data_IF_554531875423
#
_entry.id   IF_554531875423
#
_cell.length_a   1.000
_cell.length_b   1.000
_cell.length_c   1.000
_cell.angle_alpha   90.00
_cell.angle_beta   90.00
_cell.angle_gamma   90.00
#
_symmetry.space_group_name_H-M   'P 1'
#
loop_
_entity.id
_entity.type
_entity.pdbx_description
1 polymer ?
#
# COMPACT_ATOMS: atom_id res chain seq x y z
N UNK A 1 26.03 27.99 -44.79
CA UNK A 1 26.15 27.18 -44.21
C UNK A 1 27.15 26.29 -43.84
N UNK A 2 28.39 26.62 -42.79
CA UNK A 2 29.44 25.29 -42.98
C UNK A 2 28.37 24.14 -42.77
N UNK A 3 28.94 22.90 -43.00
CA UNK A 3 28.11 21.53 -42.52
C UNK A 3 29.42 21.64 -41.33
N UNK A 4 28.32 20.73 -40.39
CA UNK A 4 28.82 20.29 -39.07
C UNK A 4 29.54 19.05 -39.16
N UNK A 5 30.50 19.03 -39.20
CA UNK A 5 31.54 17.41 -39.41
C UNK A 5 31.64 16.97 -38.21
N UNK A 6 30.83 16.03 -37.84
CA UNK A 6 30.25 14.92 -36.66
C UNK A 6 31.48 14.22 -36.40
N UNK A 7 32.57 13.69 -35.79
CA UNK A 7 33.47 12.90 -35.63
C UNK A 7 32.74 11.45 -35.11
N UNK A 8 33.44 10.35 -35.56
CA UNK A 8 33.29 9.00 -34.68
C UNK A 8 33.26 9.15 -32.73
N UNK A 9 34.16 9.54 -32.86
CA UNK A 9 34.83 9.91 -31.39
C UNK A 9 33.49 10.97 -30.47
N UNK A 10 32.98 11.70 -31.70
CA UNK A 10 32.30 12.45 -31.22
C UNK A 10 30.76 12.49 -30.69
N UNK A 11 30.24 11.21 -31.57
CA UNK A 11 28.97 10.34 -31.53
C UNK A 11 29.27 9.38 -30.56
N UNK A 12 30.16 8.95 -30.25
CA UNK A 12 30.81 7.92 -29.02
C UNK A 12 30.63 8.04 -27.85
N UNK A 13 30.87 9.70 -27.77
CA UNK A 13 31.33 10.26 -26.11
C UNK A 13 29.83 10.67 -26.10
N UNK A 14 28.99 11.43 -27.11
CA UNK A 14 27.26 11.76 -26.63
C UNK A 14 26.92 10.39 -26.33
N UNK A 15 26.95 9.08 -26.97
CA UNK A 15 26.09 7.74 -26.46
C UNK A 15 26.23 7.84 -25.47
N UNK A 16 27.81 7.16 -24.75
CA UNK A 16 28.26 7.26 -23.64
C UNK A 16 27.89 7.74 -22.41
N UNK A 17 27.51 9.27 -23.00
CA UNK A 17 27.04 10.47 -21.59
C UNK A 17 25.00 9.99 -21.27
N UNK A 18 24.45 9.89 -22.79
CA UNK A 18 23.24 9.77 -23.13
C UNK A 18 23.19 8.03 -22.18
N UNK A 19 23.92 6.80 -22.20
CA UNK A 19 23.68 5.53 -21.03
C UNK A 19 23.65 5.39 -19.79
N UNK A 20 24.76 6.59 -19.36
CA UNK A 20 25.23 7.07 -18.14
C UNK A 20 23.98 7.96 -17.20
N UNK A 21 23.55 8.89 -18.08
CA UNK A 21 22.75 9.55 -17.76
C UNK A 21 21.39 8.64 -17.55
N UNK A 22 20.95 7.87 -18.46
CA UNK A 22 20.12 6.96 -18.31
C UNK A 22 20.15 5.67 -17.19
N UNK A 23 21.39 5.40 -16.43
CA UNK A 23 21.00 4.85 -15.82
C UNK A 23 21.44 5.10 -14.49
N UNK A 24 21.70 6.66 -14.33
CA UNK A 24 21.67 7.83 -13.56
C UNK A 24 19.76 7.97 -12.76
N UNK A 25 19.11 8.21 -14.17
CA UNK A 25 18.10 8.46 -13.85
C UNK A 25 16.72 7.08 -13.47
N UNK A 26 17.24 5.95 -13.91
CA UNK A 26 16.61 4.98 -13.32
C UNK A 26 17.27 4.36 -11.85
N UNK A 27 18.50 4.62 -11.34
CA UNK A 27 18.88 4.28 -10.03
C UNK A 27 18.35 5.42 -9.32
N UNK A 28 18.90 6.44 -9.54
CA UNK A 28 17.85 7.33 -8.63
C UNK A 28 16.40 7.39 -7.97
N UNK A 29 15.63 7.59 -9.64
CA UNK A 29 14.04 6.87 -9.37
C UNK A 29 14.07 5.94 -8.34
N UNK A 30 14.68 5.05 -8.76
CA UNK A 30 14.16 3.35 -7.24
C UNK A 30 14.59 3.75 -5.97
N UNK A 31 15.87 4.49 -6.12
CA UNK A 31 16.63 4.81 -4.94
C UNK A 31 15.84 5.98 -3.90
N UNK A 32 15.21 6.88 -4.80
CA UNK A 32 14.47 8.02 -4.10
C UNK A 32 13.09 7.28 -3.82
N UNK A 33 12.61 6.73 -4.87
CA UNK A 33 11.05 5.92 -4.14
C UNK A 33 11.61 5.00 -2.90
N UNK A 34 12.33 4.04 -3.08
CA UNK A 34 12.77 3.29 -1.64
C UNK A 34 12.92 4.29 0.04
N UNK A 35 13.78 5.24 -0.47
CA UNK A 35 14.05 6.10 0.83
C UNK A 35 13.21 7.57 1.46
N UNK A 36 12.33 7.52 0.41
CA UNK A 36 10.75 8.16 0.35
C UNK A 36 10.11 7.07 1.58
N UNK A 37 9.76 5.97 1.53
CA UNK A 37 8.89 5.29 1.86
C UNK A 37 9.85 4.93 3.33
N UNK A 38 11.04 4.43 3.13
CA UNK A 38 11.22 3.86 4.75
C UNK A 38 11.21 5.49 5.64
N UNK A 39 11.57 6.62 4.66
CA UNK A 39 11.28 7.99 5.50
C UNK A 39 9.91 7.95 6.15
N UNK A 40 8.76 8.18 5.45
CA UNK A 40 7.56 7.56 5.58
C UNK A 40 7.42 6.72 7.02
N UNK A 41 7.18 5.30 6.37
CA UNK A 41 7.49 4.38 8.08
C UNK A 41 8.16 4.71 9.26
N UNK A 42 9.41 5.25 8.98
CA UNK A 42 10.44 5.64 10.25
C UNK A 42 9.47 7.14 10.98
N UNK A 43 9.07 8.10 9.83
CA UNK A 43 9.03 9.21 10.63
C UNK A 43 7.85 9.71 10.79
N UNK A 44 6.82 9.38 9.85
CA UNK A 44 5.36 9.88 9.48
C UNK A 44 4.24 9.10 9.68
N UNK A 45 4.51 7.56 9.47
CA UNK A 45 3.23 6.71 9.75
C UNK A 45 4.03 5.90 11.30
N UNK A 46 2.85 5.56 12.28
CA UNK A 46 3.05 5.06 13.46
C UNK A 46 2.51 3.36 13.28
N UNK A 47 3.72 2.45 12.71
CA UNK A 47 3.37 1.26 12.36
C UNK A 47 2.64 0.62 13.24
N UNK A 48 3.12 1.12 14.80
CA UNK A 48 2.44 0.07 15.82
C UNK A 48 0.84 0.38 16.24
N UNK A 49 0.52 1.28 15.54
CA UNK A 49 -1.34 1.80 15.59
C UNK A 49 -1.19 0.97 14.36
N UNK A 50 -1.14 0.89 13.13
CA UNK A 50 -1.27 0.31 11.87
C UNK A 50 -1.65 -1.34 11.65
N UNK A 51 -1.44 -2.29 13.60
CA UNK A 51 -2.20 -3.15 13.85
C UNK A 51 -1.31 -4.24 13.16
N UNK A 52 -0.10 -3.48 12.81
CA UNK A 52 1.16 -4.83 12.32
C UNK A 52 1.65 -5.89 13.31
N UNK A 53 1.04 -6.75 13.77
CA UNK A 53 1.25 -8.08 13.86
C UNK A 53 3.22 -8.03 13.98
N UNK A 54 3.93 -8.20 15.01
CA UNK A 54 5.52 -7.98 14.90
C UNK A 54 5.77 -8.86 14.26
N UNK A 55 5.57 -9.64 12.75
CA UNK A 55 5.87 -11.02 11.54
C UNK A 55 7.70 -10.59 11.90
N UNK A 56 7.60 -11.46 12.76
CA UNK A 56 9.39 -11.98 13.14
C UNK A 56 10.51 -11.72 11.87
N UNK A 57 9.49 -12.10 10.56
CA UNK A 57 10.33 -11.98 8.98
C UNK A 57 10.16 -10.41 8.33
N UNK A 58 9.05 -9.36 8.72
CA UNK A 58 9.31 -8.40 8.16
C UNK A 58 10.07 -7.12 8.38
N UNK A 59 11.75 -7.37 8.44
CA UNK A 59 12.54 -6.86 8.39
C UNK A 59 12.06 -5.64 7.80
N UNK A 60 12.05 -3.81 8.50
CA UNK A 60 11.81 -2.99 7.37
C UNK A 60 12.89 -2.70 6.29
N UNK A 61 13.51 -3.73 5.53
CA UNK A 61 14.20 -4.04 4.69
C UNK A 61 13.18 -4.32 2.97
N UNK A 62 12.56 -4.29 3.69
CA UNK A 62 12.00 -5.74 2.37
C UNK A 62 10.40 -4.44 2.01
N UNK A 63 10.16 -3.76 1.17
CA UNK A 63 9.05 -3.21 0.59
C UNK A 63 7.70 -3.45 0.28
N UNK A 64 7.95 -4.88 -0.01
CA UNK A 64 6.94 -5.92 -0.13
C UNK A 64 6.71 -6.67 0.27
N UNK A 65 6.93 -6.69 2.06
CA UNK A 65 6.07 -7.38 3.09
C UNK A 65 5.45 -6.23 3.27
N UNK A 66 6.05 -5.21 3.97
CA UNK A 66 5.32 -4.02 5.19
C UNK A 66 4.11 -3.46 4.52
N UNK A 67 3.63 -3.70 3.15
CA UNK A 67 2.49 -3.89 2.28
C UNK A 67 1.20 -5.06 2.36
N UNK A 68 2.16 -6.04 2.58
CA UNK A 68 0.94 -7.30 2.50
C UNK A 68 0.93 -8.09 3.94
N UNK A 69 1.44 -7.71 4.97
CA UNK A 69 1.68 -8.16 6.35
C UNK A 69 0.76 -7.01 7.23
N UNK A 70 0.01 -6.31 6.92
CA UNK A 70 -1.05 -5.78 7.99
C UNK A 70 -2.42 -6.51 8.13
N UNK A 71 -2.26 -7.35 9.28
CA UNK A 71 -3.53 -7.81 9.98
C UNK A 71 -4.28 -6.84 10.78
N UNK A 72 -5.28 -6.93 10.63
CA UNK A 72 -6.17 -6.05 12.02
C UNK A 72 -6.40 -6.93 13.05
N UNK A 73 -5.74 -6.76 14.66
CA UNK A 73 -5.84 -8.32 15.59
C UNK A 73 -7.06 -7.74 16.49
N UNK A 74 -8.29 -7.18 16.34
CA UNK A 74 -9.11 -6.99 17.39
C UNK A 74 -10.83 -7.36 16.60
N UNK A 75 -11.40 -7.62 17.71
CA UNK A 75 -12.59 -8.35 17.56
C UNK A 75 -13.87 -7.02 17.01
N UNK A 76 -13.16 -5.76 17.47
CA UNK A 76 -13.90 -4.55 17.20
C UNK A 76 -13.59 -3.76 16.17
N UNK A 77 -13.30 -3.74 14.89
CA UNK A 77 -12.84 -3.20 13.57
C UNK A 77 -12.92 -1.88 13.71
N UNK A 78 -14.41 -1.51 13.81
CA UNK A 78 -14.51 0.16 14.13
C UNK A 78 -14.06 0.87 15.17
N UNK A 79 -13.76 0.43 16.58
CA UNK A 79 -12.75 0.79 17.04
C UNK A 79 -11.25 1.01 17.06
N UNK A 80 -10.67 -0.18 16.65
CA UNK A 80 -9.66 0.06 15.83
C UNK A 80 -9.36 0.84 14.47
N UNK A 81 -10.22 1.30 13.64
CA UNK A 81 -10.28 2.23 13.11
C UNK A 81 -10.18 3.37 13.33
N UNK A 82 -10.97 4.03 14.49
CA UNK A 82 -10.68 5.38 14.89
C UNK A 82 -9.77 5.30 15.26
N UNK A 83 -8.86 4.18 16.26
CA UNK A 83 -7.49 4.09 17.04
C UNK A 83 -6.33 4.98 15.92
N UNK A 84 -6.86 3.66 14.70
CA UNK A 84 -5.94 4.17 13.23
C UNK A 84 -5.87 5.66 12.75
N UNK A 85 -6.98 6.31 12.92
CA UNK A 85 -7.26 7.42 12.08
C UNK A 85 -6.29 8.59 13.24
N UNK A 86 -6.54 8.40 14.60
CA UNK A 86 -6.55 9.07 15.24
C UNK A 86 -4.78 9.09 15.21
N UNK A 87 -3.84 7.82 15.77
CA UNK A 87 -2.53 7.22 15.81
C UNK A 87 -1.48 7.16 14.53
N UNK A 88 -2.01 6.35 13.46
CA UNK A 88 -1.21 6.12 12.64
C UNK A 88 -0.54 7.35 12.47
N UNK A 89 -0.30 8.22 12.70
CA UNK A 89 0.08 9.58 11.98
C UNK A 89 1.06 9.69 13.33
N UNK A 90 1.93 10.39 13.37
CA UNK A 90 3.31 10.77 14.61
C UNK A 90 2.69 11.99 14.86
N UNK A 91 2.78 12.66 16.14
CA UNK A 91 2.41 13.71 16.29
C UNK A 91 2.66 15.25 15.59
N UNK A 92 4.23 14.98 15.24
CA UNK A 92 4.19 15.80 14.73
C UNK A 92 4.19 16.29 13.14
N UNK A 93 3.63 15.47 12.37
CA UNK A 93 3.14 15.43 11.04
C UNK A 93 1.45 15.38 10.75
N UNK A 94 0.75 15.39 12.45
CA UNK A 94 -0.50 15.41 12.24
C UNK A 94 -1.49 16.70 11.77
N UNK A 95 -0.57 17.99 11.72
CA UNK A 95 -1.24 19.32 11.11
C UNK A 95 -1.08 19.47 9.63
N UNK A 96 -0.23 18.33 8.77
CA UNK A 96 0.11 18.17 7.20
C UNK A 96 -0.34 17.26 7.04
N UNK A 97 -0.34 15.72 7.73
CA UNK A 97 -0.82 14.71 7.30
C UNK A 97 -2.27 14.10 7.59
N UNK A 98 -3.12 13.83 7.13
CA UNK A 98 -4.33 13.24 7.36
C UNK A 98 -4.37 11.50 6.43
N UNK A 99 -5.20 10.75 7.13
CA UNK A 99 -5.75 9.34 6.39
C UNK A 99 -7.04 9.57 6.35
N UNK A 100 -7.33 9.76 5.01
CA UNK A 100 -8.83 10.20 4.36
C UNK A 100 -9.03 8.85 3.44
N UNK A 101 -10.66 8.63 3.45
CA UNK A 101 -11.14 7.29 2.68
C UNK A 101 -10.37 6.19 3.89
N UNK A 102 -11.03 5.72 4.65
CA UNK A 102 -10.89 3.82 4.78
C UNK A 102 -12.02 3.44 4.18
N UNK A 103 -11.70 3.16 3.16
CA UNK A 103 -12.55 1.88 2.01
C UNK A 103 -12.51 0.67 2.89
N UNK A 104 -13.56 0.05 2.48
CA UNK A 104 -13.49 -1.49 2.80
C UNK A 104 -14.33 -2.09 1.23
N UNK A 105 -13.13 -3.36 1.12
CA UNK A 105 -13.87 -3.95 0.11
C UNK A 105 -14.14 -5.47 0.77
N UNK A 106 -15.25 -6.50 0.69
CA UNK A 106 -15.72 -7.62 1.26
C UNK A 106 -15.14 -8.61 -0.02
N UNK A 107 -14.38 -9.42 -0.25
CA UNK A 107 -13.43 -10.25 -0.56
C UNK A 107 -14.33 -11.75 -0.25
N UNK A 108 -14.95 -12.11 -1.02
CA UNK A 108 -16.18 -12.86 -1.34
C UNK A 108 -15.95 -13.89 -2.34
N UNK A 109 -16.06 -15.33 -1.95
CA UNK A 109 -15.75 -17.19 -2.90
C UNK A 109 -16.74 -17.75 -3.08
N UNK A 110 -17.30 -18.22 -3.80
CA UNK A 110 -18.44 -19.07 -4.30
C UNK A 110 -17.53 -20.66 -3.63
N UNK A 111 -18.95 -20.91 -2.95
CA UNK A 111 -18.45 -22.11 -2.25
C UNK A 111 -19.82 -22.92 -3.10
N UNK A 112 -19.09 -24.41 -3.48
CA UNK A 112 -20.18 -25.05 -4.19
C UNK A 112 -20.28 -26.70 -2.94
N UNK A 113 -21.48 -26.82 -3.12
CA UNK A 113 -21.59 -27.85 -1.82
C UNK A 113 -22.81 -29.09 -2.90
N UNK A 114 -23.37 -29.88 -2.01
CA UNK A 114 -24.04 -31.35 -2.39
C UNK A 114 -24.72 -32.11 -0.96
N UNK A 115 -26.15 -31.86 -0.78
CA UNK A 115 -26.75 -31.70 -0.30
C UNK A 115 -27.04 -33.57 -0.39
N UNK A 116 -26.73 -34.52 0.84
CA UNK A 116 -27.52 -35.82 0.54
C UNK A 116 -26.02 -36.87 0.24
N UNK A 117 -25.35 -36.72 0.96
CA UNK A 117 -24.07 -37.61 1.23
C UNK A 117 -24.11 -39.12 2.06
N UNK A 118 -25.25 -39.22 2.46
CA UNK A 118 -26.15 -40.18 3.40
C UNK A 118 -25.92 -41.47 2.37
N UNK A 119 -25.75 -42.64 2.77
CA UNK A 119 -25.62 -44.02 1.92
C UNK A 119 -27.30 -44.28 1.51
N UNK A 120 -27.78 -44.25 0.50
CA UNK A 120 -28.83 -44.55 -0.56
C UNK A 120 -30.48 -43.15 -0.57
N UNK A 121 -29.49 -42.18 -0.33
CA UNK A 121 -30.69 -40.85 -1.21
C UNK A 121 -29.88 -40.76 -2.53
N UNK A 122 -30.84 -40.35 -3.34
CA UNK A 122 -30.12 -39.66 -4.51
C UNK A 122 -29.55 -38.42 -4.44
N UNK A 123 -28.61 -38.34 -5.26
CA UNK A 123 -28.05 -36.99 -5.29
C UNK A 123 -28.13 -36.14 -5.63
N UNK A 124 -28.33 -34.92 -4.53
CA UNK A 124 -28.79 -33.69 -4.92
C UNK A 124 -28.28 -33.21 -5.77
N UNK A 125 -28.73 -32.03 -6.64
CA UNK A 125 -28.04 -30.92 -7.34
C UNK A 125 -27.41 -30.34 -6.71
N UNK A 126 -26.25 -29.48 -7.34
CA UNK A 126 -25.37 -29.04 -6.86
C UNK A 126 -25.69 -27.41 -6.20
N UNK A 127 -25.85 -27.36 -5.23
CA UNK A 127 -25.88 -25.98 -4.79
C UNK A 127 -24.51 -24.93 -4.90
N UNK A 128 -24.79 -23.23 -5.03
CA UNK A 128 -23.79 -23.16 -4.59
C UNK A 128 -24.47 -21.98 -2.98
N UNK A 129 -23.00 -21.50 -2.35
CA UNK A 129 -23.75 -19.85 -1.16
C UNK A 129 -22.02 -19.38 -1.80
N UNK A 130 -22.03 -18.26 -1.40
CA UNK A 130 -20.95 -17.22 -1.18
C UNK A 130 -20.30 -17.07 0.39
N UNK A 131 -19.40 -17.90 0.49
CA UNK A 131 -18.14 -17.44 1.79
C UNK A 131 -17.88 -16.37 1.74
N UNK A 132 -17.61 -15.09 3.01
CA UNK A 132 -16.52 -14.35 2.66
C UNK A 132 -15.04 -14.72 3.28
N UNK A 133 -14.49 -14.56 2.31
CA UNK A 133 -12.66 -14.88 2.48
C UNK A 133 -11.87 -13.85 3.15
N UNK A 134 -12.18 -12.99 2.86
CA UNK A 134 -11.43 -11.50 3.42
C UNK A 134 -12.13 -10.29 3.34
N UNK A 135 -11.82 -9.19 4.50
CA UNK A 135 -12.08 -8.17 4.66
C UNK A 135 -10.85 -6.95 4.55
N UNK A 136 -11.02 -6.07 3.53
CA UNK A 136 -9.76 -5.51 2.82
C UNK A 136 -10.16 -4.10 3.33
N UNK A 137 -9.05 -2.88 4.08
CA UNK A 137 -9.36 -1.62 4.18
C UNK A 137 -8.23 -0.96 3.23
N UNK A 138 -9.01 0.02 2.50
CA UNK A 138 -7.50 0.57 2.01
C UNK A 138 -7.52 2.05 2.85
N UNK A 139 -6.37 2.24 3.19
CA UNK A 139 -5.99 3.25 4.07
C UNK A 139 -5.12 4.40 3.31
N UNK A 140 -5.67 5.32 2.92
CA UNK A 140 -4.95 6.84 1.79
C UNK A 140 -4.41 7.98 2.75
N UNK A 141 -2.78 7.88 2.46
CA UNK A 141 -1.88 8.80 3.65
C UNK A 141 -1.88 9.95 2.42
N UNK A 142 -2.58 11.36 2.98
CA UNK A 142 -2.48 12.42 1.90
C UNK A 142 -1.39 13.63 3.02
N UNK A 143 -1.03 13.99 2.12
CA UNK A 143 -0.15 15.67 2.67
C UNK A 143 -0.55 16.77 1.82
N UNK A 144 -0.94 17.41 3.06
CA UNK A 144 -1.93 19.12 3.30
C UNK A 144 -0.03 19.84 3.29
N UNK A 145 0.33 20.24 1.75
CA UNK A 145 1.18 21.68 1.48
C UNK A 145 1.09 22.63 2.48
N UNK A 146 0.06 22.95 2.69
CA UNK A 146 -0.34 24.37 3.82
C UNK A 146 -0.89 24.47 5.31
N UNK A 147 -1.20 22.41 5.35
CA UNK A 147 -2.07 21.81 6.75
C UNK A 147 -3.39 21.86 6.42
N UNK A 148 -3.90 21.19 7.02
CA UNK A 148 -4.96 20.25 7.09
C UNK A 148 -6.21 21.24 7.14
N UNK A 149 -5.89 22.06 7.70
CA UNK A 149 -7.15 23.14 8.44
C UNK A 149 -6.79 25.00 7.63
N UNK A 150 -5.77 24.52 6.42
CA UNK A 150 -5.42 25.78 6.09
C UNK A 150 -6.55 26.07 5.07
N UNK A 151 -7.16 27.44 4.91
CA UNK A 151 -7.23 28.29 3.61
C UNK A 151 -7.76 27.43 1.95
N UNK A 152 -6.59 26.64 2.27
CA UNK A 152 -6.34 26.23 1.01
C UNK A 152 -6.66 24.77 0.41
N UNK A 153 -7.08 24.17 1.91
CA UNK A 153 -7.92 22.84 1.60
C UNK A 153 -9.63 22.72 0.88
N UNK A 154 -9.38 21.44 0.04
CA UNK A 154 -8.57 20.38 -0.26
C UNK A 154 -7.62 20.63 -1.35
N UNK A 155 -5.74 20.73 -1.03
CA UNK A 155 -5.01 20.93 -1.38
C UNK A 155 -4.14 20.05 -0.88
N UNK A 156 -4.45 18.70 -1.37
CA UNK A 156 -3.34 17.54 -0.61
C UNK A 156 -2.58 16.54 -2.04
N UNK A 157 -1.27 15.61 -1.47
CA UNK A 157 -0.33 14.97 -2.51
C UNK A 157 -1.15 13.86 -1.63
N UNK A 158 -1.48 12.98 -2.58
CA UNK A 158 -1.23 11.17 -1.92
C UNK A 158 0.41 10.99 -1.85
N UNK A 159 0.75 10.57 -0.74
CA UNK A 159 2.16 10.01 0.22
C UNK A 159 2.37 8.81 -0.26
N UNK A 160 0.95 7.74 0.14
CA UNK A 160 0.59 6.14 0.38
C UNK A 160 -0.05 5.59 0.10
N UNK A 161 -0.59 4.81 -0.56
CA UNK A 161 -1.96 3.90 0.20
C UNK A 161 -1.45 2.93 0.39
N UNK A 162 -2.66 2.00 1.45
CA UNK A 162 -2.42 1.35 2.30
C UNK A 162 -3.41 -0.34 2.08
N UNK A 163 -3.13 -1.32 1.64
CA UNK A 163 -4.47 -2.19 1.76
C UNK A 163 -3.91 -3.14 3.23
N UNK A 164 -4.93 -3.02 3.94
CA UNK A 164 -4.63 -3.74 5.34
C UNK A 164 -5.90 -5.00 5.24
N UNK A 165 -5.54 -6.06 5.40
CA UNK A 165 -6.42 -7.46 5.41
C UNK A 165 -6.86 -7.27 7.55
N UNK A 166 -8.25 -7.66 7.22
CA UNK A 166 -8.57 -7.97 8.61
C UNK A 166 -8.42 -9.68 9.11
N UNK A 167 -8.27 -10.13 7.85
CA UNK A 167 -7.97 -11.86 8.21
C UNK A 167 -8.39 -12.71 9.12
N UNK A 168 -9.66 -13.17 8.83
CA UNK A 168 -10.62 -13.60 9.68
C UNK A 168 -10.31 -15.22 9.48
N UNK A 169 -8.81 -15.64 9.68
CA UNK A 169 -8.17 -16.57 9.57
C UNK A 169 -8.84 -17.61 10.81
N UNK A 170 -9.38 -18.57 10.27
CA UNK A 170 -10.01 -19.55 11.20
C UNK A 170 -9.60 -20.47 11.30
#
# INVERSE_FOLDING_TARGET
MKPIQVTDASMTLIFELLLVSLALYFVGTKLSTSLFKRYLFKNVIDVEYLGLKKSTETSLYNEHSLINDIELTSHDTNAQMTMINKNAIKPEYRSIVEVTNMEYEKVISPRYYREGTALGKPRGNIKHTFEMEDTLYHLHFNFHLFGINSRFSPSYLPLIDLTVSENNAK
#
